data_IF_971148705168
#
_entry.id   IF_971148705168
#
_cell.length_a   1.000
_cell.length_b   1.000
_cell.length_c   1.000
_cell.angle_alpha   90.00
_cell.angle_beta   90.00
_cell.angle_gamma   90.00
#
_symmetry.space_group_name_H-M   'P 1'
#
loop_
_entity.id
_entity.type
_entity.pdbx_description
1 polymer ?
#
# COMPACT_ATOMS: atom_id res chain seq x y z
N UNK A 1 10.57 1.66 -30.00
CA UNK A 1 10.66 2.55 -28.43
C UNK A 1 8.95 3.19 -28.04
N UNK A 2 9.23 4.18 -29.01
CA UNK A 2 7.46 4.55 -28.67
C UNK A 2 6.05 4.33 -29.65
N UNK A 3 6.01 3.29 -30.46
CA UNK A 3 5.10 1.99 -30.58
C UNK A 3 4.90 1.77 -29.46
N UNK A 4 5.98 0.72 -28.25
CA UNK A 4 5.52 -0.20 -27.27
C UNK A 4 5.29 0.79 -25.80
N UNK A 5 5.43 1.92 -25.69
CA UNK A 5 4.49 2.54 -25.05
C UNK A 5 3.30 3.03 -25.32
N UNK A 6 2.98 3.36 -26.80
CA UNK A 6 1.56 3.47 -26.93
C UNK A 6 0.50 2.47 -26.83
N UNK A 7 1.09 1.10 -26.93
CA UNK A 7 0.59 -0.33 -26.66
C UNK A 7 0.37 -0.19 -25.06
N UNK A 8 1.41 -0.14 -23.91
CA UNK A 8 1.32 0.27 -22.65
C UNK A 8 0.07 0.92 -22.14
N UNK A 9 -0.30 2.13 -22.56
CA UNK A 9 -1.13 2.96 -22.14
C UNK A 9 -2.38 3.05 -22.42
N UNK A 10 -2.11 2.45 -24.10
CA UNK A 10 -3.79 1.83 -24.61
C UNK A 10 -4.08 0.22 -23.31
N UNK A 11 -3.19 -0.56 -23.33
CA UNK A 11 -3.67 -1.38 -21.92
C UNK A 11 -4.36 -0.86 -21.15
N UNK A 12 -3.41 0.22 -20.62
CA UNK A 12 -3.61 0.42 -18.79
C UNK A 12 -5.11 1.53 -18.80
N UNK A 13 -5.23 2.06 -20.07
CA UNK A 13 -6.38 2.74 -20.20
C UNK A 13 -7.71 1.87 -20.21
N UNK A 14 -7.56 0.55 -20.72
CA UNK A 14 -8.37 -0.34 -21.51
C UNK A 14 -8.73 -1.09 -20.00
N UNK A 15 -7.71 -1.62 -19.15
CA UNK A 15 -7.77 -2.02 -17.73
C UNK A 15 -8.45 -1.23 -17.08
N UNK A 16 -8.19 -0.21 -17.00
CA UNK A 16 -8.65 0.92 -16.16
C UNK A 16 -10.40 1.24 -16.15
N UNK A 17 -10.90 1.02 -17.34
CA UNK A 17 -11.90 0.89 -17.88
C UNK A 17 -12.77 -0.29 -17.61
N UNK A 18 -12.20 -1.79 -17.83
CA UNK A 18 -12.68 -2.71 -16.68
C UNK A 18 -13.13 -2.73 -15.27
N UNK A 19 -11.83 -2.57 -14.65
CA UNK A 19 -12.03 -1.90 -13.45
C UNK A 19 -13.36 -1.53 -12.70
N UNK A 20 -13.80 -0.27 -13.35
CA UNK A 20 -15.28 0.05 -13.05
C UNK A 20 -16.67 -1.29 -13.48
N UNK A 21 -16.25 -2.24 -14.37
CA UNK A 21 -17.29 -3.64 -13.64
C UNK A 21 -16.42 -4.68 -12.36
N UNK A 22 -15.74 -4.30 -11.49
CA UNK A 22 -15.50 -5.21 -10.51
C UNK A 22 -16.48 -5.52 -9.78
N UNK A 23 -17.25 -5.17 -9.10
CA UNK A 23 -18.65 -5.91 -8.33
C UNK A 23 -19.36 -6.62 -9.26
N UNK A 24 -19.63 -6.07 -10.51
CA UNK A 24 -19.84 -7.23 -11.37
C UNK A 24 -19.41 -8.48 -11.84
N UNK A 25 -17.72 -8.55 -12.07
CA UNK A 25 -16.89 -9.51 -12.24
C UNK A 25 -17.17 -10.40 -10.97
N UNK A 26 -16.71 -9.99 -9.82
CA UNK A 26 -17.01 -10.78 -8.31
C UNK A 26 -18.16 -11.49 -8.20
N UNK A 27 -19.23 -10.80 -8.61
CA UNK A 27 -21.01 -10.93 -8.41
C UNK A 27 -21.01 -12.63 -9.61
N UNK A 28 -20.42 -12.42 -10.65
CA UNK A 28 -20.48 -13.13 -11.56
C UNK A 28 -19.96 -14.28 -11.03
N UNK A 29 -18.74 -14.27 -11.52
CA UNK A 29 -17.89 -15.64 -10.96
C UNK A 29 -17.93 -16.15 -9.48
N UNK A 30 -19.08 -15.54 -8.33
CA UNK A 30 -19.14 -15.58 -6.94
C UNK A 30 -17.85 -15.88 -6.10
N UNK A 31 -17.30 -15.36 -6.58
CA UNK A 31 -16.21 -14.72 -5.89
C UNK A 31 -16.50 -13.44 -4.81
N UNK A 32 -15.60 -13.63 -3.77
CA UNK A 32 -15.39 -12.32 -2.87
C UNK A 32 -14.65 -10.91 -3.35
N UNK A 33 -15.24 -9.88 -2.90
CA UNK A 33 -14.30 -8.38 -2.95
C UNK A 33 -14.03 -8.00 -1.11
N UNK A 34 -12.62 -8.18 -1.06
CA UNK A 34 -12.00 -7.89 0.05
C UNK A 34 -12.43 -7.07 1.10
N UNK A 35 -13.17 -5.51 0.18
CA UNK A 35 -13.09 -4.25 0.78
C UNK A 35 -15.11 -4.49 0.74
N UNK A 36 -15.81 -4.64 -0.32
CA UNK A 36 -17.14 -4.61 0.11
C UNK A 36 -17.93 -5.77 1.16
N UNK A 37 -17.37 -7.05 0.51
CA UNK A 37 -18.25 -8.20 0.81
C UNK A 37 -18.06 -8.78 2.96
N UNK A 38 -16.48 -8.00 3.12
CA UNK A 38 -16.03 -8.52 4.16
C UNK A 38 -16.82 -7.78 5.73
N UNK A 39 -17.50 -7.09 5.70
CA UNK A 39 -18.02 -6.35 7.11
C UNK A 39 -19.62 -5.82 6.98
N UNK A 40 -19.66 -5.56 8.93
CA UNK A 40 -20.98 -5.71 8.24
C UNK A 40 -22.06 -4.34 8.46
N UNK A 41 -20.59 -3.13 8.71
CA UNK A 41 -20.95 -1.14 8.64
C UNK A 41 -19.89 -1.54 7.36
N UNK A 42 -20.18 -0.63 6.62
CA UNK A 42 -19.27 0.46 5.94
C UNK A 42 -18.75 1.72 6.28
N UNK A 43 -17.73 2.28 5.87
CA UNK A 43 -17.81 3.98 6.17
C UNK A 43 -18.44 4.60 4.68
N UNK A 44 -18.87 5.65 5.69
CA UNK A 44 -19.54 6.51 3.78
C UNK A 44 -18.40 6.92 3.15
N UNK A 45 -19.21 7.41 1.90
CA UNK A 45 -18.07 7.56 0.83
C UNK A 45 -17.63 9.12 0.90
N UNK A 46 -18.05 9.56 1.73
CA UNK A 46 -17.45 11.01 2.10
C UNK A 46 -15.71 10.69 2.76
N UNK A 47 -15.77 9.53 3.28
CA UNK A 47 -14.21 9.43 4.07
C UNK A 47 -13.19 8.97 3.09
N UNK A 48 -12.17 9.83 2.76
CA UNK A 48 -11.37 9.72 1.81
C UNK A 48 -10.61 8.46 2.43
N UNK A 49 -10.22 7.43 1.35
CA UNK A 49 -9.43 6.08 1.77
C UNK A 49 -8.07 6.62 0.88
N UNK A 50 -7.65 7.56 0.18
CA UNK A 50 -6.63 7.61 -0.94
C UNK A 50 -6.17 9.37 -0.40
N UNK A 51 -4.70 9.53 -0.50
CA UNK A 51 -3.88 10.55 -0.21
C UNK A 51 -4.50 11.58 -1.00
N UNK A 52 -4.43 11.48 -2.25
CA UNK A 52 -4.92 12.09 -3.11
C UNK A 52 -6.17 12.93 -3.10
N UNK A 53 -7.03 11.82 -2.97
CA UNK A 53 -8.00 12.27 -2.49
C UNK A 53 -8.24 13.51 -1.11
N UNK A 54 -7.72 12.79 -0.52
CA UNK A 54 -7.67 13.44 1.10
C UNK A 54 -7.49 14.73 1.34
N UNK A 55 -5.96 14.91 0.49
CA UNK A 55 -5.28 16.25 -0.27
C UNK A 55 -5.79 17.18 -1.10
N UNK A 56 -6.98 16.85 -1.76
CA UNK A 56 -7.54 18.09 -2.89
C UNK A 56 -8.65 18.08 -1.24
N UNK A 57 -9.74 17.52 -0.53
CA UNK A 57 -10.52 17.57 0.24
C UNK A 57 -9.97 18.46 1.62
N UNK A 58 -8.80 18.58 1.74
CA UNK A 58 -8.68 18.63 3.46
C UNK A 58 -7.69 19.77 2.90
N UNK A 59 -7.68 21.22 2.04
CA UNK A 59 -6.24 22.01 1.65
C UNK A 59 -5.73 22.50 2.69
N UNK A 60 -6.21 23.29 3.83
CA UNK A 60 -5.75 24.07 5.06
C UNK A 60 -5.32 22.92 5.66
N UNK A 61 -5.20 21.60 5.34
CA UNK A 61 -4.33 20.94 6.30
C UNK A 61 -3.28 20.07 5.25
N UNK A 62 -3.18 20.65 4.05
CA UNK A 62 -2.50 19.80 3.33
C UNK A 62 -1.03 19.94 3.78
N UNK A 63 -0.18 20.66 3.95
CA UNK A 63 1.05 20.97 4.57
C UNK A 63 1.46 19.34 4.93
N UNK A 64 0.74 18.63 5.99
CA UNK A 64 1.48 17.42 7.09
C UNK A 64 1.68 16.63 5.55
N UNK A 65 1.32 16.45 4.31
CA UNK A 65 2.02 15.90 3.24
C UNK A 65 3.60 16.08 2.85
N UNK A 66 3.93 17.31 3.52
CA UNK A 66 5.22 17.73 3.09
C UNK A 66 6.66 17.44 4.38
N UNK A 67 6.77 15.79 3.88
CA UNK A 67 7.54 15.16 4.44
C UNK A 67 9.14 16.05 5.31
N UNK A 68 9.45 17.28 4.63
CA UNK A 68 10.56 18.23 4.89
C UNK A 68 9.63 19.06 6.51
N UNK A 69 8.44 19.46 6.04
CA UNK A 69 8.02 20.36 6.74
C UNK A 69 7.41 19.58 8.22
N UNK A 70 7.07 18.43 8.19
CA UNK A 70 6.99 17.41 9.06
C UNK A 70 8.16 16.86 9.80
N UNK A 71 9.21 16.91 9.56
CA UNK A 71 10.65 16.69 9.74
C UNK A 71 11.24 17.57 10.81
N UNK A 72 10.88 19.14 10.19
CA UNK A 72 11.52 20.72 10.69
C UNK A 72 10.51 20.79 12.44
N UNK A 73 9.36 20.34 12.06
CA UNK A 73 8.55 20.64 12.96
C UNK A 73 8.61 19.91 13.79
N UNK A 74 9.25 18.88 14.10
CA UNK A 74 10.39 17.31 15.13
C UNK A 74 11.33 18.41 15.95
N UNK A 75 11.57 19.19 15.20
CA UNK A 75 12.81 19.63 15.56
C UNK A 75 14.01 18.32 14.77
N UNK A 76 13.91 17.80 13.85
CA UNK A 76 14.61 16.58 13.88
C UNK A 76 15.36 17.65 12.42
N UNK A 77 16.85 16.89 12.66
CA UNK A 77 18.23 17.13 11.62
C UNK A 77 17.37 16.60 9.85
N UNK A 78 17.35 17.76 9.18
CA UNK A 78 16.65 17.67 8.07
C UNK A 78 16.85 18.69 6.65
N UNK A 79 16.78 18.91 5.21
CA UNK A 79 16.78 19.49 4.41
C UNK A 79 16.22 19.03 3.24
N UNK A 80 16.52 20.32 2.23
CA UNK A 80 16.26 20.04 0.68
C UNK A 80 17.06 18.96 0.14
N UNK A 81 17.64 17.81 -0.73
CA UNK A 81 18.30 17.46 -0.98
C UNK A 81 19.41 18.46 -2.62
N UNK A 82 18.65 18.99 -2.89
CA UNK A 82 18.82 20.18 -4.33
C UNK A 82 20.03 21.21 -3.15
N UNK A 83 20.27 21.67 -2.57
CA UNK A 83 20.80 22.67 -1.72
C UNK A 83 21.71 22.16 -0.57
N UNK A 84 22.07 20.51 -0.22
CA UNK A 84 22.57 19.72 0.71
C UNK A 84 24.09 19.98 1.06
N UNK A 85 24.91 20.38 -0.18
CA UNK A 85 26.32 20.60 -0.04
C UNK A 85 26.40 22.36 -0.26
N UNK A 86 25.97 22.71 -0.48
CA UNK A 86 25.89 24.94 -0.54
C UNK A 86 25.41 25.07 0.97
N UNK A 87 25.03 24.23 1.78
CA UNK A 87 23.92 24.90 3.33
C UNK A 87 25.25 24.80 4.04
N UNK A 88 26.37 24.55 3.61
CA UNK A 88 27.47 24.12 4.83
C UNK A 88 27.20 23.42 5.90
N UNK A 89 26.58 22.52 6.03
CA UNK A 89 25.30 21.94 7.07
C UNK A 89 26.32 20.62 7.68
N UNK A 90 27.30 20.51 8.84
CA UNK A 90 27.87 18.82 8.95
C UNK A 90 26.92 18.51 9.22
N UNK A 91 27.07 17.31 8.19
CA UNK A 91 26.52 15.80 7.88
C UNK A 91 26.46 14.66 8.34
N UNK A 92 25.61 14.32 9.65
CA UNK A 92 26.26 12.97 10.47
C UNK A 92 25.33 11.95 9.93
N UNK A 93 25.86 11.03 9.00
CA UNK A 93 25.64 9.81 8.87
C UNK A 93 25.34 8.41 9.34
N UNK A 94 24.44 7.94 9.29
CA UNK A 94 23.89 7.36 8.10
C UNK A 94 22.83 8.99 8.10
N UNK A 95 22.16 8.90 6.60
CA UNK A 95 21.02 9.98 6.98
C UNK A 95 19.97 9.02 6.18
N UNK A 96 19.03 9.67 5.81
CA UNK A 96 17.85 9.02 4.62
C UNK A 96 17.15 9.64 3.83
N UNK A 97 16.94 9.72 2.89
CA UNK A 97 16.86 10.22 1.35
C UNK A 97 15.51 9.69 0.89
N UNK A 98 14.95 10.70 0.77
CA UNK A 98 13.32 10.24 0.64
C UNK A 98 12.40 11.33 -0.61
N UNK A 99 11.61 11.12 -1.27
CA UNK A 99 10.58 12.09 -2.21
C UNK A 99 9.81 12.91 -1.10
N UNK A 100 9.88 14.05 -0.88
CA UNK A 100 9.69 14.81 -0.19
C UNK A 100 7.70 15.14 0.12
N UNK A 101 6.82 14.92 -1.31
CA UNK A 101 5.20 15.04 -0.88
C UNK A 101 4.71 13.61 -0.97
N UNK A 102 4.12 13.31 0.47
CA UNK A 102 3.61 11.94 0.83
C UNK A 102 2.66 11.48 -0.16
N UNK A 103 1.89 12.63 -0.90
CA UNK A 103 0.72 12.44 -1.62
C UNK A 103 0.86 12.25 -3.25
N UNK A 104 2.22 12.28 -3.50
CA UNK A 104 2.91 11.82 -4.87
C UNK A 104 3.78 10.52 -4.96
N UNK A 105 4.08 10.20 -3.86
CA UNK A 105 4.66 8.90 -3.80
C UNK A 105 4.27 8.09 -2.87
N UNK A 106 4.22 6.61 -3.27
CA UNK A 106 3.76 5.73 -2.23
C UNK A 106 5.05 4.47 -2.72
N UNK A 107 4.96 3.32 -1.40
CA UNK A 107 5.61 2.21 -1.23
C UNK A 107 6.92 2.41 -1.81
N UNK A 108 7.50 3.33 -0.78
CA UNK A 108 9.28 3.49 -0.50
C UNK A 108 9.95 3.51 -2.02
N UNK A 109 9.19 4.03 -2.94
CA UNK A 109 9.94 4.14 -4.12
C UNK A 109 11.02 5.78 -3.92
N UNK A 110 11.96 5.39 -4.39
CA UNK A 110 13.40 6.68 -4.25
C UNK A 110 13.48 6.89 -2.75
N UNK A 111 13.82 6.09 -1.96
CA UNK A 111 13.72 5.73 -0.51
C UNK A 111 15.44 5.15 -0.49
N UNK A 112 16.28 5.54 0.40
CA UNK A 112 17.50 5.39 0.12
C UNK A 112 17.91 5.60 1.80
N UNK A 113 18.88 4.51 1.99
CA UNK A 113 19.42 4.93 3.64
C UNK A 113 20.70 4.95 3.01
N UNK A 114 21.66 6.45 3.21
CA UNK A 114 22.81 6.80 2.54
C UNK A 114 23.87 7.04 4.02
N UNK A 115 24.86 6.11 3.49
CA UNK A 115 26.07 5.54 4.84
C UNK A 115 26.98 6.58 4.82
N UNK A 116 27.60 7.04 3.86
CA UNK A 116 28.52 8.31 3.71
C UNK A 116 28.20 9.43 2.14
N UNK A 117 29.00 10.23 2.31
CA UNK A 117 29.30 11.48 1.23
C UNK A 117 29.72 10.72 0.29
N UNK A 118 30.25 9.77 -0.21
CA UNK A 118 30.28 9.27 -1.63
C UNK A 118 28.78 8.76 -2.43
N UNK A 119 27.99 7.90 -1.49
CA UNK A 119 26.72 7.55 -1.74
C UNK A 119 26.02 8.50 -1.82
N UNK A 120 25.53 10.10 -0.93
CA UNK A 120 25.00 10.99 -0.88
C UNK A 120 25.20 11.78 -2.49
N UNK A 121 26.65 11.97 -3.11
CA UNK A 121 27.24 12.66 -4.31
C UNK A 121 26.01 11.63 -5.39
N UNK A 122 25.43 10.50 -5.22
CA UNK A 122 25.27 10.14 -6.41
C UNK A 122 23.64 10.23 -6.82
N UNK A 123 23.05 11.10 -5.58
CA UNK A 123 21.57 11.66 -5.33
C UNK A 123 21.41 13.33 -4.95
N UNK A 124 22.35 14.10 -5.61
CA UNK A 124 22.43 15.46 -4.92
C UNK A 124 21.95 16.40 -6.12
N UNK A 125 21.17 17.44 -6.31
CA UNK A 125 20.29 17.95 -6.96
C UNK A 125 19.09 17.70 -7.17
N UNK A 126 18.60 16.50 -7.13
CA UNK A 126 16.90 15.87 -7.25
C UNK A 126 16.16 17.03 -6.40
N UNK A 127 15.22 17.58 -7.35
CA UNK A 127 14.60 18.16 -6.89
C UNK A 127 13.25 16.97 -6.57
N UNK A 128 12.37 18.08 -5.71
CA UNK A 128 11.50 17.47 -4.40
C UNK A 128 11.50 15.96 -3.92
N UNK A 129 13.33 16.25 -3.78
CA UNK A 129 13.98 14.96 -2.70
C UNK A 129 14.17 15.82 -1.37
N UNK A 130 13.85 15.28 -0.09
CA UNK A 130 14.79 15.66 0.76
C UNK A 130 15.65 14.43 1.57
N UNK A 131 16.44 15.26 2.79
CA UNK A 131 17.23 14.35 3.44
C UNK A 131 16.66 14.91 5.50
N UNK A 132 17.27 13.19 5.64
CA UNK A 132 17.11 13.76 7.47
C UNK A 132 17.85 12.86 8.05
N UNK A 133 18.02 13.19 9.07
CA UNK A 133 19.19 11.69 10.03
C UNK A 133 18.28 10.25 10.12
N UNK A 134 18.91 9.68 10.48
CA UNK A 134 18.64 8.28 10.26
C UNK A 134 17.46 7.89 11.54
N UNK A 135 16.41 7.54 11.35
CA UNK A 135 15.24 7.08 12.55
C UNK A 135 15.50 5.71 12.56
N UNK A 136 15.93 5.29 13.83
CA UNK A 136 16.51 4.08 14.09
C UNK A 136 15.26 3.63 14.96
N UNK A 137 14.66 2.04 15.06
CA UNK A 137 13.56 1.78 15.82
C UNK A 137 12.84 1.06 14.34
N UNK A 138 11.93 0.35 15.46
CA UNK A 138 10.54 -0.11 14.60
C UNK A 138 9.98 0.75 14.27
N UNK A 139 8.84 0.56 12.80
CA UNK A 139 8.21 1.42 12.92
C UNK A 139 6.86 1.20 13.29
N UNK A 140 5.80 1.92 13.44
CA UNK A 140 4.68 1.71 14.04
C UNK A 140 4.21 2.78 13.24
N UNK A 141 2.59 2.51 13.40
CA UNK A 141 1.69 3.77 13.22
C UNK A 141 -0.05 3.68 13.63
N UNK A 142 -0.44 4.99 13.85
CA UNK A 142 -1.55 5.22 14.91
C UNK A 142 -2.46 5.85 13.53
N UNK A 143 -3.93 5.28 13.65
CA UNK A 143 -4.88 6.19 13.12
C UNK A 143 -5.77 7.12 14.09
N UNK A 144 -5.52 8.10 14.03
CA UNK A 144 -5.89 8.93 14.92
C UNK A 144 -7.59 9.55 14.40
N UNK A 145 -8.62 9.11 15.03
CA UNK A 145 -10.30 9.90 14.64
C UNK A 145 -9.88 11.62 15.62
N UNK A 146 -9.99 12.36 14.71
CA UNK A 146 -10.45 13.52 15.26
C UNK A 146 -11.61 14.65 15.24
N UNK A 147 -12.19 15.37 15.76
CA UNK A 147 -13.08 16.13 16.22
C UNK A 147 -12.47 17.90 16.09
N UNK A 148 -12.68 18.86 15.24
CA UNK A 148 -12.18 19.99 15.55
C UNK A 148 -10.62 20.17 15.98
N UNK A 149 -9.86 19.12 15.77
CA UNK A 149 -8.29 19.33 16.09
C UNK A 149 -7.92 18.44 17.15
N UNK A 150 -9.45 17.62 17.74
CA UNK A 150 -8.98 16.92 19.38
C UNK A 150 -8.91 15.75 18.42
N UNK A 151 -8.21 14.54 19.77
CA UNK A 151 -8.04 13.59 19.58
C UNK A 151 -9.38 12.46 20.05
N UNK A 152 -9.89 11.73 19.23
CA UNK A 152 -11.79 11.23 20.01
C UNK A 152 -11.29 10.08 20.03
N UNK A 153 -10.35 9.82 19.68
CA UNK A 153 -10.26 7.94 19.11
C UNK A 153 -8.91 7.69 18.51
N UNK A 154 -8.23 6.35 18.90
CA UNK A 154 -7.17 5.68 18.07
C UNK A 154 -7.15 4.70 17.75
N UNK A 155 -6.34 3.84 17.05
CA UNK A 155 -6.22 2.59 16.62
C UNK A 155 -4.80 2.30 16.46
N UNK A 156 -3.94 2.23 17.24
CA UNK A 156 -2.29 1.63 16.88
C UNK A 156 -2.04 0.59 16.69
N UNK A 157 -1.25 0.22 15.73
CA UNK A 157 -0.66 -0.56 14.90
C UNK A 157 1.08 -1.10 15.52
N UNK A 158 1.64 -2.09 15.77
CA UNK A 158 2.49 -2.16 16.24
C UNK A 158 3.15 -3.31 15.48
N UNK A 159 4.48 -2.63 14.40
CA UNK A 159 5.03 -3.61 13.59
C UNK A 159 6.06 -4.41 14.02
N UNK A 160 6.37 -6.14 13.50
CA UNK A 160 7.39 -6.61 13.65
C UNK A 160 8.55 -5.42 12.77
N UNK A 161 9.77 -6.10 13.84
CA UNK A 161 11.49 -5.55 13.05
C UNK A 161 11.25 -5.90 11.62
N UNK A 162 12.33 -5.36 10.50
CA UNK A 162 12.00 -5.45 9.55
C UNK A 162 13.27 -6.80 8.90
N UNK A 163 12.59 -7.61 7.92
CA UNK A 163 13.66 -8.68 8.01
C UNK A 163 13.92 -8.90 6.56
N UNK A 164 12.70 -8.65 5.60
CA UNK A 164 13.12 -8.55 3.92
C UNK A 164 13.39 -7.13 3.26
N UNK A 165 14.59 -6.02 3.58
CA UNK A 165 14.79 -4.43 3.47
C UNK A 165 13.85 -4.14 4.36
N UNK A 166 13.34 -2.98 4.01
CA UNK A 166 12.07 -2.54 4.69
C UNK A 166 10.95 -2.51 5.22
N UNK A 167 10.59 -3.82 4.35
CA UNK A 167 9.09 -4.20 5.04
C UNK A 167 9.02 -5.31 6.30
N UNK A 168 7.94 -5.23 6.93
CA UNK A 168 7.60 -5.61 8.16
C UNK A 168 6.78 -7.33 7.46
N UNK A 169 7.02 -8.47 8.51
CA UNK A 169 6.32 -9.83 8.76
C UNK A 169 4.99 -9.60 8.92
N UNK A 170 5.14 -8.62 9.87
CA UNK A 170 3.31 -8.68 10.26
C UNK A 170 2.92 -7.19 11.39
N UNK A 171 2.29 -7.00 11.95
CA UNK A 171 1.83 -6.07 12.68
C UNK A 171 0.12 -6.56 13.39
N UNK A 172 0.69 -6.26 14.96
CA UNK A 172 -0.34 -6.25 15.65
C UNK A 172 -0.97 -5.27 16.29
N UNK A 173 -2.18 -5.52 15.99
CA UNK A 173 -3.72 -4.25 16.77
C UNK A 173 -4.15 -5.07 17.38
N UNK A 174 -4.12 -3.97 18.41
CA UNK A 174 -4.95 -4.56 19.47
C UNK A 174 -5.32 -3.02 20.56
N UNK A 175 -6.80 -3.06 21.06
CA UNK A 175 -6.99 -1.63 21.69
C UNK A 175 -6.04 -1.39 23.23
N UNK A 176 -5.24 -2.02 23.58
CA UNK A 176 -4.34 -1.53 24.33
C UNK A 176 -3.62 -0.75 23.96
N UNK A 177 -2.90 -1.21 22.11
CA UNK A 177 -1.67 -0.21 21.93
C UNK A 177 -1.60 1.55 21.61
N UNK A 178 -1.29 1.88 22.05
CA UNK A 178 -0.93 3.61 21.93
C UNK A 178 0.16 4.06 21.82
N UNK A 179 -0.30 5.00 21.09
CA UNK A 179 0.95 5.62 20.27
C UNK A 179 2.11 6.41 21.60
N UNK A 180 3.37 6.70 21.50
CA UNK A 180 3.76 8.01 22.34
C UNK A 180 3.80 8.84 22.13
N UNK A 181 3.79 9.40 23.59
CA UNK A 181 2.99 10.83 24.08
C UNK A 181 3.56 11.91 22.89
N UNK A 182 4.94 11.91 22.80
CA UNK A 182 5.11 13.10 21.44
C UNK A 182 4.63 13.15 20.33
N UNK A 183 3.90 11.91 19.90
CA UNK A 183 3.26 12.09 18.62
C UNK A 183 1.74 12.40 18.61
N UNK A 184 0.68 11.89 20.06
CA UNK A 184 -0.35 12.60 20.19
C UNK A 184 -0.28 14.37 20.35
N UNK A 185 1.00 14.25 20.88
CA UNK A 185 1.20 16.00 21.36
C UNK A 185 1.18 16.43 19.99
N UNK A 186 2.22 16.20 19.11
CA UNK A 186 1.94 16.80 17.64
C UNK A 186 1.18 17.09 16.96
N UNK A 187 -0.15 15.97 17.24
CA UNK A 187 -1.28 15.84 15.95
C UNK A 187 -2.22 16.75 16.88
N UNK A 188 -1.85 16.71 18.13
CA UNK A 188 -2.85 17.84 18.77
C UNK A 188 -2.27 19.58 18.49
N UNK A 189 -1.25 19.60 18.00
CA UNK A 189 -0.64 21.00 18.03
C UNK A 189 -0.52 21.37 16.34
N UNK A 190 -0.60 20.04 15.49
CA UNK A 190 -0.40 20.48 13.83
C UNK A 190 -2.07 20.30 13.57
N UNK A 191 -2.91 19.30 14.05
CA UNK A 191 -3.92 19.64 13.19
C UNK A 191 -5.55 19.68 13.45
N UNK A 192 -5.61 21.20 14.54
CA UNK A 192 -5.87 22.15 14.63
C UNK A 192 -7.14 22.39 13.63
N UNK A 193 -8.47 22.30 14.25
CA UNK A 193 -9.77 22.23 13.14
C UNK A 193 -10.08 21.30 12.46
N UNK A 194 -8.84 20.04 12.33
CA UNK A 194 -8.94 18.98 11.25
C UNK A 194 -10.45 18.02 12.09
N UNK A 195 -11.26 17.31 11.26
CA UNK A 195 -12.05 16.36 11.34
C UNK A 195 -12.01 15.41 10.54
N UNK A 196 -12.00 14.13 10.99
CA UNK A 196 -11.87 12.67 10.00
C UNK A 196 -10.69 11.82 10.88
N UNK A 197 -9.98 11.24 10.05
CA UNK A 197 -8.75 10.03 10.38
C UNK A 197 -7.80 10.44 10.10
N UNK A 198 -6.78 11.11 10.92
CA UNK A 198 -5.18 11.71 10.69
C UNK A 198 -4.46 9.98 11.01
N UNK A 199 -4.01 9.45 10.03
CA UNK A 199 -3.13 8.78 9.57
C UNK A 199 -1.34 9.10 10.21
N UNK A 200 -1.15 8.67 11.49
CA UNK A 200 0.67 8.90 11.59
C UNK A 200 1.88 7.43 11.27
N UNK A 201 2.63 8.04 10.66
CA UNK A 201 3.83 6.78 10.40
C UNK A 201 5.11 7.21 11.60
N UNK A 202 5.73 6.56 12.19
CA UNK A 202 6.47 6.73 13.23
C UNK A 202 7.60 6.12 13.67
N UNK A 203 8.62 6.18 13.93
CA UNK A 203 9.84 5.34 14.75
C UNK A 203 10.28 5.42 15.77
N UNK A 204 10.21 4.90 17.00
CA UNK A 204 9.90 5.43 18.28
C UNK A 204 8.90 6.76 18.27
N UNK A 205 9.62 8.28 18.82
CA UNK A 205 8.80 9.19 18.96
C UNK A 205 8.57 10.24 17.49
N UNK A 206 9.85 9.60 16.45
CA UNK A 206 10.00 10.45 15.07
C UNK A 206 8.87 10.05 13.90
N UNK A 207 8.09 10.73 13.74
CA UNK A 207 7.10 11.24 12.56
C UNK A 207 7.75 11.06 11.00
N UNK A 208 7.59 9.83 10.49
CA UNK A 208 8.09 9.69 9.01
C UNK A 208 6.97 9.87 8.17
N UNK A 209 6.06 9.80 7.92
CA UNK A 209 4.90 10.20 7.00
C UNK A 209 3.75 10.70 8.07
N UNK A 210 2.65 11.32 7.19
CA UNK A 210 1.54 11.70 7.51
C UNK A 210 0.10 11.86 6.73
N UNK A 211 -0.92 11.14 6.94
CA UNK A 211 -1.94 11.20 6.02
C UNK A 211 -3.51 11.29 6.41
N UNK A 212 -3.98 12.21 5.28
CA UNK A 212 -5.64 12.46 6.29
C UNK A 212 -6.83 11.37 5.65
N UNK A 213 -6.12 9.94 6.07
CA UNK A 213 -6.96 9.07 5.37
C UNK A 213 -6.46 7.85 6.17
N UNK A 214 -7.05 7.03 6.43
CA UNK A 214 -6.95 6.08 7.40
C UNK A 214 -5.83 5.14 6.76
N UNK A 215 -5.42 3.98 7.73
CA UNK A 215 -3.92 3.04 6.95
C UNK A 215 -4.98 2.03 6.41
N UNK A 216 -3.56 1.49 5.43
CA UNK A 216 -5.13 0.31 4.29
C UNK A 216 -6.00 0.45 3.80
N UNK A 217 -6.33 1.72 3.65
CA UNK A 217 -8.20 2.13 3.22
C UNK A 217 -9.22 1.86 4.28
N UNK A 218 -8.84 1.46 5.45
CA UNK A 218 -9.93 1.36 6.80
C UNK A 218 -9.81 0.01 7.10
N UNK A 219 -8.84 -1.20 6.78
CA UNK A 219 -9.26 -2.24 6.50
C UNK A 219 -9.01 -2.80 7.71
N UNK A 220 -7.71 -1.96 8.90
CA UNK A 220 -7.61 -2.39 10.10
C UNK A 220 -9.00 -2.23 11.31
N UNK A 221 -9.42 -0.67 10.81
CA UNK A 221 -10.26 -0.70 11.56
C UNK A 221 -11.50 -1.16 11.68
N UNK A 222 -12.12 -1.45 10.11
CA UNK A 222 -13.18 -2.29 10.12
C UNK A 222 -13.01 -3.71 10.41
N UNK A 223 -11.35 -4.10 10.74
CA UNK A 223 -11.20 -5.59 11.24
C UNK A 223 -11.25 -5.65 12.69
N UNK A 224 -11.79 -4.42 13.77
CA UNK A 224 -12.07 -4.63 14.55
C UNK A 224 -13.38 -5.30 14.79
N UNK A 225 -14.25 -5.63 13.98
CA UNK A 225 -15.33 -5.80 13.65
C UNK A 225 -16.44 -5.34 14.68
N UNK A 226 -15.80 -4.29 15.32
CA UNK A 226 -16.66 -3.62 16.28
C UNK A 226 -17.52 -2.33 15.71
N UNK A 227 -19.15 -1.87 15.47
CA UNK A 227 -19.92 -1.56 14.74
C UNK A 227 -19.92 -0.15 14.85
N UNK A 228 -19.26 0.21 16.60
CA UNK A 228 -19.43 1.64 17.30
C UNK A 228 -18.56 2.40 16.62
N UNK A 229 -17.37 1.92 16.80
CA UNK A 229 -16.18 2.30 16.14
C UNK A 229 -15.98 3.12 14.91
N UNK A 230 -17.15 2.24 13.64
CA UNK A 230 -17.38 2.74 12.17
C UNK A 230 -18.40 3.77 12.36
N UNK A 231 -19.47 3.30 12.73
CA UNK A 231 -20.71 4.41 13.27
C UNK A 231 -20.31 5.50 13.36
N UNK A 232 -19.60 5.70 14.66
CA UNK A 232 -18.35 6.76 15.25
C UNK A 232 -17.35 7.68 14.32
N UNK A 233 -17.16 6.75 13.55
CA UNK A 233 -15.58 7.66 12.17
C UNK A 233 -17.13 7.91 11.02
N UNK A 234 -18.16 7.51 11.20
CA UNK A 234 -19.22 7.81 9.85
C UNK A 234 -19.63 8.88 10.68
N UNK A 235 -19.83 9.29 11.86
CA UNK A 235 -20.38 10.80 12.25
C UNK A 235 -19.53 11.27 12.32
N UNK A 236 -18.06 11.32 12.48
CA UNK A 236 -17.17 12.51 12.27
C UNK A 236 -16.87 12.91 11.39
N UNK A 237 -17.13 11.86 10.35
CA UNK A 237 -16.98 13.01 8.54
C UNK A 237 -17.93 13.26 8.32
N UNK A 238 -19.48 12.70 8.52
CA UNK A 238 -20.61 13.16 8.20
C UNK A 238 -21.24 14.44 8.96
N UNK A 239 -20.83 14.03 10.31
CA UNK A 239 -21.83 15.42 11.49
C UNK A 239 -20.86 16.05 12.05
N UNK A 240 -19.22 15.80 12.02
CA UNK A 240 -18.48 16.20 12.94
C UNK A 240 -18.53 16.58 14.37
N UNK A 241 -19.05 15.22 14.91
CA UNK A 241 -19.83 14.50 16.28
C UNK A 241 -18.51 13.24 16.16
N UNK A 242 -18.51 13.03 17.64
CA UNK A 242 -17.88 11.64 18.16
C UNK A 242 -18.42 11.02 19.49
N UNK A 243 -19.24 10.11 19.34
CA UNK A 243 -20.34 9.80 20.53
C UNK A 243 -19.38 8.95 21.80
N UNK A 244 -19.30 9.87 22.71
CA UNK A 244 -18.46 8.89 23.75
C UNK A 244 -19.41 7.92 24.15
N UNK A 245 -19.26 6.68 24.04
CA UNK A 245 -19.20 5.47 24.35
C UNK A 245 -18.60 5.11 25.39
N UNK A 246 -19.09 4.07 26.61
CA UNK A 246 -18.10 3.15 27.59
C UNK A 246 -17.43 2.18 26.30
N UNK A 247 -15.94 2.29 27.44
CA UNK A 247 -14.76 1.86 27.01
C UNK A 247 -14.94 0.04 26.13
N UNK A 248 -16.10 -0.50 26.97
CA UNK A 248 -16.31 -2.28 26.65
C UNK A 248 -16.71 -1.74 25.33
N UNK A 249 -17.54 -0.70 24.45
CA UNK A 249 -18.50 -0.54 23.53
C UNK A 249 -17.56 -0.84 22.42
N UNK A 250 -16.05 0.23 23.03
CA UNK A 250 -15.27 0.03 22.08
C UNK A 250 -13.89 -0.77 21.96
N UNK A 251 -13.96 -1.66 22.55
CA UNK A 251 -12.86 -2.82 23.17
C UNK A 251 -13.20 -4.27 21.54
N UNK A 252 -12.54 -4.72 21.18
CA UNK A 252 -12.59 -5.36 20.14
C UNK A 252 -10.89 -6.36 20.57
N UNK A 253 -11.48 -8.12 20.26
CA UNK A 253 -10.13 -8.63 20.10
C UNK A 253 -8.79 -8.95 19.37
N UNK A 254 -8.06 -8.47 19.39
CA UNK A 254 -6.39 -8.15 19.33
C UNK A 254 -6.46 -9.05 18.03
N UNK A 255 -5.78 -8.84 16.91
CA UNK A 255 -5.41 -9.31 16.07
C UNK A 255 -4.15 -9.23 15.02
N UNK A 256 -3.45 -9.49 14.46
CA UNK A 256 -2.34 -9.40 13.66
C UNK A 256 -2.48 -9.22 12.22
N UNK A 257 -1.32 -8.60 11.02
CA UNK A 257 -1.58 -8.52 10.16
C UNK A 257 -0.41 -9.24 9.62
N UNK A 258 -0.70 -10.24 8.50
CA UNK A 258 0.24 -11.06 8.20
C UNK A 258 0.69 -10.56 6.95
N UNK A 259 2.11 -10.53 6.21
CA UNK A 259 2.53 -10.21 4.62
C UNK A 259 3.08 -11.08 4.52
N UNK A 260 2.57 -12.28 3.43
CA UNK A 260 3.36 -13.15 2.63
C UNK A 260 4.28 -12.47 1.59
N UNK A 261 5.93 -12.85 1.48
CA UNK A 261 6.64 -12.16 0.79
C UNK A 261 7.32 -13.33 -0.30
N UNK A 262 7.58 -12.89 -1.86
CA UNK A 262 8.45 -13.66 -2.45
C UNK A 262 9.84 -13.07 -2.72
N UNK A 263 10.78 -13.44 -3.15
CA UNK A 263 11.35 -12.97 -3.67
C UNK A 263 11.67 -13.37 -5.31
N UNK A 264 10.75 -14.15 -5.74
CA UNK A 264 11.02 -14.25 -7.49
C UNK A 264 9.35 -13.86 -7.86
N UNK A 265 9.58 -13.50 -8.92
CA UNK A 265 8.53 -12.67 -9.41
C UNK A 265 7.31 -13.25 -9.36
N UNK A 266 6.24 -12.61 -9.85
CA UNK A 266 4.97 -13.23 -9.29
C UNK A 266 4.66 -12.92 -11.09
N UNK A 267 3.83 -14.55 -10.93
CA UNK A 267 3.27 -14.83 -12.63
C UNK A 267 1.57 -15.31 -12.61
N UNK A 268 1.60 -16.30 -11.49
CA UNK A 268 0.94 -16.99 -11.19
C UNK A 268 -0.09 -16.62 -10.33
N UNK A 269 -1.15 -16.63 -10.60
CA UNK A 269 -2.11 -15.91 -9.10
C UNK A 269 -3.04 -17.34 -8.36
N UNK A 270 -2.85 -18.01 -7.93
CA UNK A 270 -4.53 -18.63 -6.68
C UNK A 270 -5.48 -18.59 -7.38
N UNK A 271 -6.63 -18.44 -7.97
CA UNK A 271 -7.90 -18.88 -8.19
C UNK A 271 -8.23 -18.23 -6.38
N UNK A 272 -9.31 -17.16 -6.82
CA UNK A 272 -9.98 -16.80 -5.32
C UNK A 272 -10.37 -17.79 -4.39
N UNK A 273 -11.52 -18.58 -5.28
CA UNK A 273 -12.03 -19.82 -4.21
C UNK A 273 -11.11 -20.78 -3.61
N UNK A 274 -9.91 -20.85 -4.28
CA UNK A 274 -8.61 -21.54 -3.98
C UNK A 274 -8.54 -20.85 -2.34
N UNK A 275 -7.94 -19.76 -2.45
CA UNK A 275 -7.76 -18.89 -1.15
C UNK A 275 -8.94 -18.79 -0.05
N UNK A 276 -9.56 -18.75 -0.44
CA UNK A 276 -10.72 -18.54 0.64
C UNK A 276 -11.16 -19.62 0.86
N UNK A 277 -11.15 -20.74 0.66
CA UNK A 277 -10.49 -22.24 1.42
C UNK A 277 -9.95 -22.32 1.93
N UNK A 278 -8.30 -22.04 1.72
CA UNK A 278 -7.38 -21.81 2.91
C UNK A 278 -7.27 -21.15 4.23
N UNK A 279 -8.16 -19.78 3.50
CA UNK A 279 -8.08 -19.03 4.43
C UNK A 279 -9.21 -19.07 5.52
N UNK A 280 -10.39 -19.90 5.54
CA UNK A 280 -11.66 -19.85 6.06
C UNK A 280 -11.26 -21.43 7.30
N UNK A 281 -10.83 -22.44 6.43
CA UNK A 281 -9.61 -23.89 6.92
C UNK A 281 -8.62 -22.98 8.02
N UNK A 282 -8.19 -22.10 7.77
CA UNK A 282 -7.09 -21.66 8.95
C UNK A 282 -7.70 -20.81 9.72
N UNK A 283 -9.12 -20.24 9.70
CA UNK A 283 -9.55 -19.51 10.97
C UNK A 283 -9.07 -17.69 10.75
N UNK A 284 -8.55 -17.81 9.45
CA UNK A 284 -8.41 -16.23 9.08
C UNK A 284 -9.67 -15.19 9.14
N UNK A 285 -9.28 -14.22 9.62
CA UNK A 285 -10.25 -13.00 9.95
C UNK A 285 -10.98 -12.76 8.49
N UNK A 286 -11.89 -12.09 8.19
CA UNK A 286 -12.69 -11.93 7.22
C UNK A 286 -11.29 -10.83 5.84
N UNK A 287 -10.61 -9.95 6.34
CA UNK A 287 -10.20 -9.47 5.15
C UNK A 287 -8.94 -10.24 4.68
N UNK A 288 -8.45 -10.37 3.43
CA UNK A 288 -7.46 -11.13 3.44
C UNK A 288 -7.54 -10.41 1.55
N UNK A 289 -6.34 -10.42 1.34
CA UNK A 289 -6.22 -10.09 -0.41
C UNK A 289 -4.69 -10.37 -0.88
N UNK A 290 -4.57 -10.51 -2.39
CA UNK A 290 -3.56 -10.07 -3.05
C UNK A 290 -3.29 -8.98 -2.68
N UNK A 291 -2.19 -8.71 -2.27
CA UNK A 291 -1.29 -7.16 -2.15
C UNK A 291 -0.19 -7.46 -2.66
N UNK A 292 0.51 -6.35 -3.29
CA UNK A 292 1.40 -6.39 -4.15
C UNK A 292 2.33 -4.63 -3.94
N UNK A 293 3.02 -5.41 -3.35
CA UNK A 293 3.79 -3.91 -2.36
C UNK A 293 5.44 -4.49 -2.69
N UNK A 294 5.92 -3.86 -3.79
CA UNK A 294 7.39 -3.82 -4.16
C UNK A 294 8.35 -3.58 -3.16
N UNK A 295 9.04 -4.56 -2.83
CA UNK A 295 10.28 -4.32 -1.69
C UNK A 295 11.95 -3.88 -2.13
N UNK A 296 11.52 -3.08 -2.83
CA UNK A 296 12.82 -2.24 -3.68
C UNK A 296 13.48 -3.56 -4.63
N UNK A 297 14.58 -3.76 -4.40
CA UNK A 297 15.04 -4.96 -5.20
C UNK A 297 15.32 -6.07 -4.56
N UNK A 298 14.79 -6.52 -3.42
CA UNK A 298 14.78 -7.92 -2.54
C UNK A 298 13.22 -8.68 -3.39
N UNK A 299 12.74 -8.12 -3.91
CA UNK A 299 11.05 -8.53 -3.99
C UNK A 299 9.42 -8.19 -4.16
N UNK A 300 8.91 -8.72 -3.62
CA UNK A 300 8.16 -7.90 -3.50
C UNK A 300 7.15 -8.86 -2.39
N UNK A 301 5.91 -8.03 -1.21
CA UNK A 301 4.62 -8.65 -0.73
C UNK A 301 3.43 -8.96 -2.31
N UNK A 302 3.17 -10.43 -1.94
CA UNK A 302 2.17 -10.39 -2.83
C UNK A 302 0.68 -11.02 -2.15
N UNK A 303 0.70 -11.51 -0.66
CA UNK A 303 -0.51 -11.44 -0.16
C UNK A 303 -0.59 -10.63 1.20
N UNK A 304 -1.60 -10.79 1.53
CA UNK A 304 -1.75 -9.78 2.59
C UNK A 304 -2.83 -10.37 3.67
N UNK A 305 -3.13 -11.22 4.78
CA UNK A 305 -4.45 -11.68 5.56
C UNK A 305 -3.82 -11.26 6.71
N UNK A 306 -5.35 -11.48 7.84
CA UNK A 306 -5.20 -10.99 9.11
C UNK A 306 -5.93 -12.46 10.22
N UNK A 307 -4.99 -12.29 11.30
CA UNK A 307 -5.62 -13.47 12.17
C UNK A 307 -5.44 -13.08 13.87
N UNK A 308 -6.27 -13.82 14.46
CA UNK A 308 -6.16 -13.35 16.16
C UNK A 308 -5.22 -14.02 16.70
N UNK A 309 -4.87 -15.17 16.31
CA UNK A 309 -3.74 -16.05 16.99
C UNK A 309 -2.15 -16.02 16.12
N UNK A 310 -1.18 -15.50 16.72
CA UNK A 310 -0.23 -15.30 16.10
C UNK A 310 0.53 -16.65 15.55
N UNK A 311 0.78 -17.90 16.01
CA UNK A 311 1.80 -18.94 15.97
C UNK A 311 0.72 -20.10 14.28
N UNK A 312 -0.72 -19.83 14.55
CA UNK A 312 -1.62 -20.00 13.07
C UNK A 312 -1.38 -18.83 12.25
N UNK A 313 -1.24 -17.82 12.29
CA UNK A 313 -0.98 -16.83 11.56
C UNK A 313 0.37 -17.08 11.03
N UNK A 314 1.68 -17.32 11.54
CA UNK A 314 2.96 -17.33 10.97
C UNK A 314 2.85 -18.60 10.23
N UNK A 315 2.61 -19.83 10.84
CA UNK A 315 2.17 -21.32 9.68
C UNK A 315 1.75 -20.62 8.86
N UNK A 316 0.42 -20.18 8.09
CA UNK A 316 -0.65 -19.79 7.65
C UNK A 316 0.38 -19.39 6.08
N UNK A 317 1.14 -18.00 6.99
CA UNK A 317 1.91 -17.48 5.85
C UNK A 317 3.13 -18.21 5.38
N UNK A 318 3.96 -18.97 6.38
CA UNK A 318 5.02 -19.55 5.72
C UNK A 318 4.63 -20.89 4.79
N UNK A 319 3.48 -21.63 4.67
CA UNK A 319 2.37 -22.36 3.84
C UNK A 319 2.22 -21.51 2.46
N UNK A 320 1.45 -20.11 2.81
CA UNK A 320 1.09 -19.42 1.61
C UNK A 320 2.32 -19.79 0.80
N UNK A 321 3.52 -18.69 1.41
CA UNK A 321 4.86 -18.26 0.63
C UNK A 321 5.58 -19.38 0.28
N UNK A 322 5.34 -20.81 0.27
CA UNK A 322 5.89 -22.08 0.65
C UNK A 322 5.49 -22.64 -1.01
N UNK A 323 4.12 -22.79 -1.02
CA UNK A 323 2.90 -22.79 -1.66
C UNK A 323 2.93 -22.32 -3.27
N UNK A 324 3.07 -20.62 -2.18
CA UNK A 324 3.26 -19.82 -3.92
C UNK A 324 4.54 -20.24 -4.80
N UNK A 325 5.79 -20.12 -4.23
CA UNK A 325 6.98 -20.26 -4.65
C UNK A 325 7.09 -21.52 -5.51
N UNK A 326 6.64 -22.63 -5.07
CA UNK A 326 6.50 -24.03 -5.92
C UNK A 326 5.26 -23.59 -7.11
N UNK A 327 4.35 -23.13 -6.78
CA UNK A 327 3.17 -22.47 -7.94
C UNK A 327 4.49 -21.65 -9.26
N UNK A 328 4.84 -21.02 -8.99
CA UNK A 328 5.81 -20.00 -9.84
C UNK A 328 6.89 -20.99 -10.59
N UNK A 329 7.55 -21.63 -9.84
CA UNK A 329 8.45 -22.27 -10.74
C UNK A 329 7.82 -23.65 -11.52
N UNK A 330 6.59 -24.73 -10.94
CA UNK A 330 5.53 -25.07 -11.60
C UNK A 330 5.27 -24.44 -12.60
N UNK A 331 4.76 -23.51 -12.90
CA UNK A 331 4.30 -22.88 -14.42
C UNK A 331 5.81 -22.52 -15.51
N UNK A 332 6.63 -21.80 -14.47
CA UNK A 332 7.45 -21.19 -15.18
C UNK A 332 8.13 -22.68 -16.20
N UNK A 333 8.57 -23.88 -15.07
CA UNK A 333 9.19 -25.35 -15.87
C UNK A 333 8.10 -25.70 -16.81
N UNK A 334 6.56 -25.87 -16.58
CA UNK A 334 5.14 -26.49 -17.27
C UNK A 334 5.71 -25.90 -18.82
N UNK A 335 5.77 -23.90 -18.98
CA UNK A 335 6.00 -23.37 -20.11
C UNK A 335 7.03 -23.97 -21.02
N UNK A 336 8.15 -23.96 -20.31
CA UNK A 336 9.37 -24.48 -20.81
C UNK A 336 9.32 -25.82 -21.63
N UNK A 337 8.48 -26.77 -21.25
CA UNK A 337 8.84 -28.31 -21.77
C UNK A 337 7.87 -28.51 -22.78
N UNK A 338 6.96 -28.00 -23.26
CA UNK A 338 6.02 -27.60 -24.73
C UNK A 338 7.31 -27.03 -25.53
N UNK A 339 7.80 -25.86 -25.17
CA UNK A 339 9.33 -25.45 -26.20
C UNK A 339 10.14 -26.41 -26.35
N UNK A 340 10.94 -27.32 -25.51
CA UNK A 340 11.72 -28.08 -25.58
C UNK A 340 11.56 -29.66 -26.34
N UNK A 341 9.84 -29.87 -26.33
CA UNK A 341 9.42 -30.97 -27.43
C UNK A 341 9.06 -30.02 -28.75
N UNK A 342 8.84 -29.08 -28.98
CA UNK A 342 8.89 -28.42 -30.00
C UNK A 342 9.89 -28.46 -30.71
N UNK A 343 10.97 -27.56 -30.09
CA UNK A 343 12.23 -27.27 -31.24
C UNK A 343 13.32 -28.52 -30.82
N UNK A 344 13.60 -29.17 -30.22
CA UNK A 344 14.93 -30.09 -29.61
C UNK A 344 14.53 -31.64 -30.11
N UNK A 345 12.74 -32.14 -29.83
CA UNK A 345 12.58 -33.36 -30.22
C UNK A 345 11.79 -33.49 -31.13
N UNK A 346 11.23 -32.62 -31.72
CA UNK A 346 10.54 -32.26 -33.12
C UNK A 346 8.92 -32.57 -32.85
N UNK A 347 8.67 -33.37 -31.27
CA UNK A 347 7.07 -33.26 -30.76
C UNK A 347 6.54 -32.10 -31.54
N UNK A 348 6.24 -31.51 -32.47
CA UNK A 348 5.48 -30.61 -32.20
C UNK A 348 3.93 -30.69 -32.20
N UNK A 349 3.49 -31.10 -32.81
CA UNK A 349 1.74 -31.57 -32.34
C UNK A 349 1.71 -31.87 -30.49
N UNK A 350 2.21 -32.68 -29.76
CA UNK A 350 2.33 -32.74 -28.80
C UNK A 350 2.91 -31.60 -27.77
N UNK A 351 3.88 -31.02 -28.28
CA UNK A 351 3.84 -29.54 -27.80
C UNK A 351 2.82 -28.38 -27.58
N UNK A 352 2.41 -28.12 -28.72
CA UNK A 352 1.23 -27.36 -29.12
C UNK A 352 0.23 -27.85 -27.92
N UNK A 353 -0.03 -29.15 -28.08
CA UNK A 353 -1.61 -29.65 -27.05
C UNK A 353 -1.54 -29.60 -25.55
N UNK A 354 0.18 -29.19 -25.24
CA UNK A 354 0.73 -29.31 -23.93
C UNK A 354 0.36 -27.82 -23.28
N UNK A 355 0.56 -26.78 -24.89
CA UNK A 355 0.65 -25.63 -24.11
C UNK A 355 -0.70 -24.64 -24.45
N UNK A 356 -1.65 -25.37 -25.22
CA UNK A 356 -2.96 -25.12 -25.16
C UNK A 356 -3.79 -25.63 -23.43
N UNK A 357 -2.86 -26.44 -23.19
CA UNK A 357 -3.46 -26.92 -21.84
C UNK A 357 -2.77 -26.76 -20.80
N UNK A 358 -1.77 -26.17 -20.65
CA UNK A 358 -1.23 -25.32 -19.55
C UNK A 358 -1.51 -23.64 -20.03
N UNK A 359 -1.67 -23.32 -21.37
CA UNK A 359 -2.31 -21.75 -21.03
C UNK A 359 -3.34 -21.70 -20.61
N UNK A 360 -4.81 -22.93 -20.49
CA UNK A 360 -5.90 -23.04 -20.10
C UNK A 360 -5.94 -23.13 -18.62
N UNK A 361 -4.44 -24.08 -17.89
CA UNK A 361 -4.67 -24.14 -16.58
C UNK A 361 -3.81 -22.29 -15.83
N UNK A 362 -3.24 -22.00 -16.54
CA UNK A 362 -2.28 -20.77 -16.31
C UNK A 362 -3.51 -19.72 -16.48
N UNK A 363 -4.78 -19.76 -17.32
CA UNK A 363 -5.65 -18.45 -16.98
C UNK A 363 -6.62 -18.69 -16.18
N UNK A 364 -6.77 -19.67 -14.98
CA UNK A 364 -7.70 -19.67 -14.05
C UNK A 364 -7.14 -18.68 -13.26
N UNK A 365 -6.07 -18.20 -13.17
CA UNK A 365 -5.62 -16.73 -12.27
C UNK A 365 -6.63 -15.86 -12.51
N UNK A 366 -7.22 -15.76 -13.54
CA UNK A 366 -8.66 -14.68 -13.87
C UNK A 366 -9.81 -15.03 -12.90
N UNK A 367 -9.85 -15.96 -12.17
CA UNK A 367 -10.51 -16.09 -11.06
C UNK A 367 -10.39 -15.71 -10.00
N UNK A 368 -10.15 -14.52 -10.51
CA UNK A 368 -9.71 -13.58 -8.83
C UNK A 368 -10.22 -11.70 -9.53
N UNK A 369 -10.66 -11.17 -8.28
CA UNK A 369 -10.91 -9.80 -8.21
C UNK A 369 -9.89 -8.80 -9.63
N UNK A 370 -10.70 -8.55 -10.52
CA UNK A 370 -9.88 -7.33 -11.79
C UNK A 370 -8.63 -6.28 -11.02
N UNK A 371 -9.46 -6.12 -9.92
CA UNK A 371 -8.13 -5.27 -9.10
C UNK A 371 -6.56 -6.07 -8.75
N UNK A 372 -7.07 -7.21 -8.44
CA UNK A 372 -5.74 -8.40 -8.24
C UNK A 372 -4.98 -8.39 -9.89
N UNK A 373 -5.94 -8.38 -11.00
CA UNK A 373 -5.01 -8.47 -11.89
C UNK A 373 -4.42 -7.54 -12.32
N UNK A 374 -4.86 -6.24 -12.04
CA UNK A 374 -4.10 -4.28 -12.39
C UNK A 374 -3.06 -4.59 -11.71
N UNK A 375 -3.16 -4.82 -10.31
CA UNK A 375 -1.94 -4.81 -9.67
C UNK A 375 -1.05 -6.06 -10.20
N UNK A 376 -0.99 -7.13 -10.30
CA UNK A 376 -0.09 -7.83 -10.82
C UNK A 376 0.20 -7.32 -12.33
N UNK A 377 -0.53 -6.19 -13.07
CA UNK A 377 0.38 -5.90 -14.05
C UNK A 377 0.98 -5.11 -13.68
N UNK A 378 0.59 -4.21 -12.68
CA UNK A 378 1.45 -2.86 -12.33
C UNK A 378 3.34 -3.39 -11.62
N UNK A 379 3.03 -3.99 -10.93
CA UNK A 379 3.60 -5.16 -10.24
C UNK A 379 4.90 -5.80 -11.60
N UNK A 380 4.69 -6.09 -12.54
CA UNK A 380 5.05 -6.91 -14.03
C UNK A 380 5.67 -5.42 -13.98
N UNK A 381 5.13 -4.27 -14.81
CA UNK A 381 5.57 -3.13 -15.17
C UNK A 381 6.71 -2.77 -14.11
N UNK A 382 7.00 -2.71 -12.82
CA UNK A 382 7.96 -2.41 -12.08
C UNK A 382 9.27 -3.02 -12.12
N UNK A 383 8.82 -4.87 -11.76
CA UNK A 383 10.05 -5.65 -12.25
C UNK A 383 10.77 -5.64 -13.29
N UNK A 384 10.17 -5.40 -14.18
CA UNK A 384 10.56 -5.27 -15.49
C UNK A 384 11.15 -4.00 -15.95
N UNK A 385 11.32 -2.76 -15.13
CA UNK A 385 11.20 -1.66 -15.47
C UNK A 385 11.05 -1.28 -16.54
N UNK A 386 9.49 -1.53 -17.06
CA UNK A 386 8.59 -1.34 -18.46
C UNK A 386 8.48 0.10 -17.67
N UNK A 387 9.00 1.25 -17.40
CA UNK A 387 8.84 2.76 -16.96
C UNK A 387 8.86 3.47 -18.30
N UNK A 388 6.83 3.68 -18.53
CA UNK A 388 6.14 4.83 -19.07
C UNK A 388 7.54 6.12 -18.30
N UNK A 389 8.02 6.22 -19.54
CA UNK A 389 8.51 7.66 -18.66
C UNK A 389 7.09 8.51 -18.44
N UNK A 390 7.00 9.46 -17.14
CA UNK A 390 6.38 10.34 -17.41
C UNK A 390 6.95 11.26 -18.24
N UNK A 391 6.47 11.86 -19.34
CA UNK A 391 6.40 13.28 -20.25
C UNK A 391 7.78 14.07 -19.21
N UNK A 392 9.09 13.78 -19.23
CA UNK A 392 10.10 14.65 -18.58
C UNK A 392 9.46 16.48 -19.05
N UNK A 393 9.16 17.11 -18.08
CA UNK A 393 9.37 18.40 -17.85
C UNK A 393 9.71 19.10 -19.63
N UNK A 394 8.58 18.90 -20.33
CA UNK A 394 8.42 20.26 -21.70
C UNK A 394 8.18 21.45 -20.78
N UNK A 395 8.86 22.03 -20.02
CA UNK A 395 8.41 23.85 -19.74
C UNK A 395 8.63 24.06 -21.63
N UNK A 396 6.80 24.76 -21.51
CA UNK A 396 6.43 25.17 -22.48
C UNK A 396 7.00 26.79 -22.27
N UNK A 397 7.26 27.76 -23.28
CA UNK A 397 7.97 28.84 -23.07
C UNK A 397 7.39 30.18 -21.88
N UNK A 398 6.29 29.87 -21.27
CA UNK A 398 5.13 30.38 -20.45
C UNK A 398 5.14 29.95 -18.65
N UNK A 399 6.21 28.89 -18.52
CA UNK A 399 6.68 28.72 -16.73
C UNK A 399 5.30 28.33 -16.16
N UNK A 400 4.16 27.65 -16.63
CA UNK A 400 3.48 26.44 -15.94
C UNK A 400 3.47 25.58 -16.24
N UNK A 401 3.25 24.70 -15.07
CA UNK A 401 3.32 22.92 -15.18
C UNK A 401 2.29 22.75 -14.90
N UNK A 402 1.86 21.84 -16.64
CA UNK A 402 0.72 21.38 -16.95
C UNK A 402 0.91 20.13 -16.21
N UNK A 403 0.51 19.80 -14.89
CA UNK A 403 0.44 18.25 -13.99
C UNK A 403 -0.67 17.35 -14.57
N UNK A 404 -0.38 16.52 -14.98
CA UNK A 404 -1.46 15.13 -15.48
C UNK A 404 -1.27 14.96 -14.18
N UNK A 405 -2.90 14.70 -13.17
CA UNK A 405 -3.42 14.59 -12.36
C UNK A 405 -3.93 13.43 -11.97
N UNK A 406 -3.25 12.29 -12.83
CA UNK A 406 -3.85 10.89 -13.09
C UNK A 406 -2.76 9.63 -12.42
N UNK A 407 -2.21 10.12 -11.58
CA UNK A 407 -1.96 8.92 -10.48
C UNK A 407 -2.58 8.65 -9.26
N UNK A 408 -3.62 8.08 -8.98
CA UNK A 408 -4.51 7.81 -7.78
C UNK A 408 -5.96 8.30 -7.83
N UNK A 409 -6.66 9.31 -9.06
CA UNK A 409 -7.83 9.09 -9.25
C UNK A 409 -8.99 8.18 -9.29
N UNK A 410 -9.19 6.86 -8.78
CA UNK A 410 -10.09 6.42 -8.45
C UNK A 410 -11.88 7.58 -8.38
N UNK A 411 -12.18 8.05 -9.73
CA UNK A 411 -12.95 8.74 -9.71
C UNK A 411 -14.37 8.06 -10.07
N UNK A 412 -15.31 7.23 -8.69
CA UNK A 412 -15.96 6.77 -8.51
C UNK A 412 -17.41 7.57 -7.91
N UNK A 413 -17.26 8.90 -8.41
CA UNK A 413 -18.86 9.78 -8.61
C UNK A 413 -19.05 9.84 -9.76
N UNK A 414 -19.81 9.06 -10.21
CA UNK A 414 -20.95 9.37 -11.01
C UNK A 414 -21.98 8.13 -11.22
N UNK A 415 -23.27 7.75 -9.90
CA UNK A 415 -23.72 7.14 -9.96
C UNK A 415 -25.19 7.83 -9.57
N UNK A 416 -25.65 8.48 -10.12
CA UNK A 416 -26.71 9.71 -9.62
C UNK A 416 -28.16 8.27 -9.97
N UNK A 417 -28.40 7.71 -9.27
CA UNK A 417 -30.04 7.90 -9.36
C UNK A 417 -30.62 7.05 -7.48
#
# INVERSE_FOLDING_TARGET
>A
MLLYFMVFNIIEEKIRKILKNEEKWCKTLKIRNPYLDSFKVHYTHKLPMFDGTAFKKYPEHAHIYDKLWVSKTQGKKCGSLENILQENKEIEFPIFIKPRHGNKSASSKGCYKIKDMNELKKHVGKKDVMWSEFYDGNETMTDFVMVNGKVTYQLTCIYSPPKNGFTDEWKYISPKNKPPKAIEEWVNVHMKGFSGICNVQYRKDSIIEVGMRPARGGAYLQSTNNVNIIKNINNVVEKNVWVYLPKEQLDFQPYYSFKCFSKIPVFYLLPQHTIDIIMYTMGAKKFYEYYFEPVGNDGCVFFQFLHEDFQTGMRLKWMLETLFMFLQLFFVIMFIIPFILIFMFKKTFIGIILLIVISIIFSTKFINPLSCQYGLWKLFKQQFNISTKKKEDIINDQGEIVSDDDDDDDDDSENDE
#
